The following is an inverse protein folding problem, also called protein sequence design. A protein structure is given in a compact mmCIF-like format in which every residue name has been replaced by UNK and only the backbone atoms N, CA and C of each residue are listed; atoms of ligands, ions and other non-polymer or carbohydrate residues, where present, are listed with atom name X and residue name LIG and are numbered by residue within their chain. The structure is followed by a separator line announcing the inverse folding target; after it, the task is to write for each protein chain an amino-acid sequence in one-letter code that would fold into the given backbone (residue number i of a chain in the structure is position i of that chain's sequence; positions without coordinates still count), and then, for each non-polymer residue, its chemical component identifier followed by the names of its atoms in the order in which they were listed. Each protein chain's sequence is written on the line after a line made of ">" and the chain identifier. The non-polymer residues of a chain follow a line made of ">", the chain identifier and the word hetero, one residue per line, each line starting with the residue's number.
data_IF_521082156050
#
_entry.id   IF_521082156050
#
_cell.length_a   1.000
_cell.length_b   1.000
_cell.length_c   1.000
_cell.angle_alpha   90.00
_cell.angle_beta   90.00
_cell.angle_gamma   90.00
#
_symmetry.space_group_name_H-M   'P 1'
#
loop_
_entity.id
_entity.type
_entity.pdbx_description
1 polymer ?
#
# COMPACT_ATOMS: atom_id res chain seq x y z
N UNK A 1 -4.41 7.11 10.91
CA UNK A 1 -4.01 6.25 9.73
C UNK A 1 -4.48 7.35 8.71
N UNK A 2 -3.61 7.46 7.56
CA UNK A 2 -4.07 8.13 6.14
C UNK A 2 -5.01 7.43 4.49
N UNK A 3 -5.43 7.80 4.34
CA UNK A 3 -5.83 6.90 3.44
C UNK A 3 -6.40 8.11 1.82
N UNK A 4 -5.93 7.17 0.63
CA UNK A 4 -5.69 7.90 -0.31
C UNK A 4 -6.67 7.04 -1.59
N UNK A 5 -6.80 7.98 -2.39
CA UNK A 5 -7.44 7.35 -3.82
C UNK A 5 -6.60 6.87 -4.36
N UNK A 6 -6.81 5.51 -5.33
CA UNK A 6 -5.81 5.16 -6.04
C UNK A 6 -6.60 4.22 -7.02
N UNK A 7 -5.97 3.70 -8.05
CA UNK A 7 -6.19 2.60 -9.01
C UNK A 7 -5.47 1.38 -8.89
N UNK A 8 -6.01 0.23 -9.52
CA UNK A 8 -4.99 -0.59 -9.94
C UNK A 8 -5.61 -1.07 -11.36
N UNK A 9 -5.02 -0.83 -12.58
CA UNK A 9 -5.87 -1.78 -13.95
C UNK A 9 -6.81 -1.21 -14.52
N UNK A 10 -7.14 0.51 -13.88
CA UNK A 10 -8.53 1.11 -14.09
C UNK A 10 -9.46 0.96 -13.16
N UNK A 11 -9.40 -0.04 -12.01
CA UNK A 11 -9.72 0.12 -10.74
C UNK A 11 -10.05 0.81 -9.78
N UNK A 12 -10.27 1.63 -9.74
CA UNK A 12 -10.62 2.24 -8.12
C UNK A 12 -10.65 1.36 -6.67
N UNK A 13 -9.13 2.00 -6.18
CA UNK A 13 -9.20 1.26 -5.05
C UNK A 13 -9.27 2.47 -4.01
N UNK A 14 -9.09 1.84 -2.44
CA UNK A 14 -8.89 2.74 -1.03
C UNK A 14 -7.55 2.31 -0.81
N UNK A 15 -6.62 3.03 -1.03
CA UNK A 15 -4.95 3.10 -0.32
C UNK A 15 -5.17 3.39 1.20
N UNK A 16 -4.76 2.53 1.97
CA UNK A 16 -4.25 2.73 3.47
C UNK A 16 -2.93 3.14 4.01
N UNK A 17 -2.40 4.06 4.23
CA UNK A 17 -0.98 4.63 4.59
C UNK A 17 -0.76 3.62 6.07
N UNK A 18 -0.09 3.35 6.29
CA UNK A 18 0.14 2.85 7.35
C UNK A 18 1.74 2.83 8.07
N UNK A 19 2.14 3.65 9.00
CA UNK A 19 3.36 3.77 9.63
C UNK A 19 3.84 2.74 10.01
N UNK A 20 3.08 1.76 11.22
CA UNK A 20 4.01 0.57 11.68
C UNK A 20 4.05 -0.71 11.04
N UNK A 21 3.07 -0.66 9.62
CA UNK A 21 3.82 -1.53 8.92
C UNK A 21 4.57 -1.65 8.16
N UNK A 22 5.47 -2.71 8.02
CA UNK A 22 6.70 -3.06 6.97
C UNK A 22 6.24 -3.20 5.69
N UNK A 23 5.44 -3.82 5.46
CA UNK A 23 5.40 -4.21 3.83
C UNK A 23 3.82 -3.53 3.28
N UNK A 24 3.99 -3.97 2.48
CA UNK A 24 2.48 -3.68 1.06
C UNK A 24 2.00 -4.84 1.17
N UNK A 25 0.52 -4.65 1.19
CA UNK A 25 -0.65 -5.65 1.25
C UNK A 25 -1.68 -5.26 0.36
N UNK A 26 -2.50 -6.70 -0.16
CA UNK A 26 -3.37 -6.01 -1.10
C UNK A 26 -4.89 -7.03 -0.45
N UNK A 27 -5.81 -6.80 -0.13
CA UNK A 27 -6.77 -7.67 -0.29
C UNK A 27 -6.48 -9.00 -1.17
N UNK A 28 -7.70 -9.99 -1.42
CA UNK A 28 -7.60 -11.05 -1.84
C UNK A 28 -8.40 -10.62 -3.47
N UNK A 29 -9.62 -9.97 -3.16
CA UNK A 29 -10.62 -9.48 -3.71
C UNK A 29 -9.84 -8.97 -4.73
N UNK A 30 -8.89 -7.66 -4.71
CA UNK A 30 -8.56 -7.20 -5.79
C UNK A 30 -7.38 -7.75 -6.78
N UNK A 31 -6.79 -8.55 -6.16
CA UNK A 31 -5.92 -9.28 -6.21
C UNK A 31 -6.58 -10.17 -7.60
N UNK A 32 -7.56 -10.76 -7.06
CA UNK A 32 -8.54 -12.06 -8.00
C UNK A 32 -8.93 -11.19 -9.25
N UNK A 33 -9.63 -9.94 -9.12
CA UNK A 33 -10.68 -9.41 -10.12
C UNK A 33 -9.54 -8.82 -10.94
N UNK A 34 -8.10 -8.22 -10.90
CA UNK A 34 -7.54 -8.07 -12.01
C UNK A 34 -6.49 -9.01 -12.53
N UNK A 35 -7.02 -10.42 -11.74
CA UNK A 35 -6.19 -11.55 -13.00
C UNK A 35 -4.78 -11.76 -12.48
N UNK A 36 -4.55 -11.02 -11.32
CA UNK A 36 -2.75 -10.85 -11.51
C UNK A 36 -2.55 -12.37 -10.76
N UNK A 37 -1.00 -12.89 -11.27
CA UNK A 37 -0.47 -13.91 -11.01
C UNK A 37 -0.05 -14.02 -9.78
N UNK A 38 -0.12 -14.51 -9.02
CA UNK A 38 0.27 -15.05 -7.73
C UNK A 38 1.75 -15.35 -7.74
N UNK A 39 2.74 -15.36 -6.82
CA UNK A 39 3.55 -15.91 -7.02
C UNK A 39 4.36 -16.49 -4.77
N UNK A 40 4.80 -17.62 -4.86
CA UNK A 40 4.67 -17.89 -3.26
C UNK A 40 5.90 -17.62 -2.89
N UNK A 41 5.51 -17.33 -1.72
CA UNK A 41 6.69 -16.76 -0.82
C UNK A 41 7.58 -17.75 0.11
N UNK A 42 9.12 -17.73 -0.36
CA UNK A 42 10.03 -18.88 -0.11
C UNK A 42 9.89 -18.96 1.45
N UNK A 43 9.66 -17.79 2.60
CA UNK A 43 9.61 -17.96 3.73
C UNK A 43 8.57 -16.91 4.33
N UNK A 44 7.14 -17.76 4.02
CA UNK A 44 6.19 -16.96 4.63
C UNK A 44 6.00 -16.64 6.18
N UNK A 45 5.38 -15.40 6.49
CA UNK A 45 5.66 -15.13 7.81
C UNK A 45 3.92 -14.95 8.48
N UNK A 46 3.70 -14.75 9.29
CA UNK A 46 2.54 -14.42 10.44
C UNK A 46 2.41 -12.68 10.68
N UNK A 47 1.68 -12.25 10.08
CA UNK A 47 0.77 -10.59 10.97
C UNK A 47 -0.07 -10.75 11.67
N UNK A 48 0.18 -10.28 12.97
CA UNK A 48 -1.40 -10.22 14.05
C UNK A 48 -2.10 -8.96 13.51
N UNK A 49 -3.00 -9.37 13.65
CA UNK A 49 -4.25 -8.09 13.42
C UNK A 49 -4.65 -7.08 14.53
N UNK A 50 -5.27 -6.10 14.42
CA UNK A 50 -5.66 -5.32 15.84
C UNK A 50 -6.50 -6.52 16.82
N UNK A 51 -7.27 -7.54 16.28
CA UNK A 51 -8.04 -8.21 16.98
C UNK A 51 -7.47 -9.39 18.01
N UNK A 52 -5.93 -8.98 17.53
CA UNK A 52 -5.27 -10.76 18.40
C UNK A 52 -5.44 -11.72 16.85
N UNK A 53 -5.80 -11.81 15.70
CA UNK A 53 -5.94 -12.71 15.24
C UNK A 53 -4.59 -12.47 14.28
N UNK A 54 -4.13 -13.79 14.04
CA UNK A 54 -2.80 -14.43 13.40
C UNK A 54 -3.60 -14.68 11.69
N UNK A 55 -2.38 -14.12 10.74
CA UNK A 55 -2.62 -14.51 9.45
C UNK A 55 -1.54 -14.08 9.16
N UNK A 56 -1.48 -15.52 7.88
CA UNK A 56 -0.12 -15.86 7.35
C UNK A 56 -0.15 -15.39 5.87
N UNK A 57 0.94 -14.82 5.38
CA UNK A 57 1.31 -13.75 4.30
C UNK A 57 1.98 -15.18 3.65
N UNK A 58 1.68 -15.62 2.59
CA UNK A 58 2.32 -16.98 1.93
C UNK A 58 2.41 -16.61 0.28
N UNK A 59 1.69 -15.49 -0.31
CA UNK A 59 1.73 -15.26 -1.51
C UNK A 59 1.92 -13.71 -1.63
N UNK A 60 2.31 -13.16 -3.01
CA UNK A 60 2.55 -12.34 -3.02
C UNK A 60 2.07 -12.00 -5.20
N UNK A 61 1.94 -10.09 -5.48
CA UNK A 61 2.04 -10.26 -6.83
C UNK A 61 2.98 -9.39 -6.86
N UNK A 62 4.06 -9.89 -7.97
CA UNK A 62 5.40 -9.09 -7.99
C UNK A 62 5.23 -7.50 -9.15
N UNK A 63 5.40 -6.56 -8.89
CA UNK A 63 6.02 -5.66 -9.28
C UNK A 63 4.17 -4.71 -10.49
N UNK A 64 3.52 -4.75 -9.31
CA UNK A 64 1.97 -4.15 -9.46
C UNK A 64 2.07 -3.07 -9.59
N UNK A 65 1.65 -2.50 -10.98
CA UNK A 65 1.50 -1.05 -11.34
C UNK A 65 0.05 -0.24 -9.89
N UNK A 66 0.45 0.55 -9.80
CA UNK A 66 -0.20 1.23 -8.47
C UNK A 66 -0.55 2.44 -8.79
N UNK A 67 -1.65 3.61 -9.35
CA UNK A 67 -1.89 4.49 -9.32
C UNK A 67 -2.35 5.48 -8.14
N UNK A 68 -1.66 6.68 -7.42
CA UNK A 68 -1.65 7.25 -6.19
C UNK A 68 -1.95 8.57 -7.22
N UNK A 69 -3.42 9.04 -6.97
CA UNK A 69 -3.29 10.74 -7.23
C UNK A 69 -2.60 11.05 -8.80
N UNK A 70 -2.41 10.41 -9.64
CA UNK A 70 -1.32 10.62 -11.05
C UNK A 70 0.34 10.15 -10.92
N UNK A 71 0.88 9.89 -9.32
CA UNK A 71 1.62 8.85 -9.31
C UNK A 71 2.03 7.52 -9.64
N UNK A 72 2.64 6.82 -10.73
CA UNK A 72 2.27 5.61 -10.92
C UNK A 72 3.72 5.40 -10.55
N UNK A 73 3.61 4.23 -9.90
CA UNK A 73 4.63 3.01 -9.08
C UNK A 73 4.50 1.89 -8.85
N UNK A 74 5.38 0.82 -9.18
CA UNK A 74 5.23 -0.75 -9.09
C UNK A 74 5.65 -1.06 -7.83
N UNK A 75 4.84 -1.98 -7.26
CA UNK A 75 5.29 -2.73 -6.16
C UNK A 75 4.51 -4.00 -5.64
N UNK A 76 5.45 -4.61 -4.97
CA UNK A 76 5.00 -6.04 -4.99
C UNK A 76 3.96 -6.16 -3.51
N UNK A 77 2.81 -6.04 -4.07
CA UNK A 77 1.42 -6.75 -3.09
C UNK A 77 1.26 -8.22 -2.57
N UNK A 78 1.54 -7.87 -1.19
CA UNK A 78 1.66 -9.49 -0.29
C UNK A 78 -0.27 -9.70 -0.23
N UNK A 79 -0.29 -11.12 -0.37
CA UNK A 79 -1.89 -11.17 -0.48
C UNK A 79 -2.24 -11.19 1.22
N UNK A 80 -3.01 -10.30 1.51
CA UNK A 80 -3.61 -10.19 3.44
C UNK A 80 -4.75 -9.82 3.17
N UNK A 81 -5.97 -9.95 3.97
CA UNK A 81 -7.30 -9.90 4.52
C UNK A 81 -7.39 -8.62 5.15
N UNK A 82 -7.80 -7.58 4.30
CA UNK A 82 -7.76 -5.83 4.92
C UNK A 82 -8.94 -5.72 5.49
N UNK A 83 -9.83 -6.00 5.49
CA UNK A 83 -11.08 -5.58 6.10
C UNK A 83 -11.46 -4.66 4.84
N UNK A 84 -12.09 -3.68 5.29
CA UNK A 84 -12.12 -2.65 4.83
C UNK A 84 -11.61 -2.08 3.81
N UNK A 85 -10.23 -1.89 3.60
CA UNK A 85 -9.21 -1.36 2.71
C UNK A 85 -9.08 -2.27 1.42
N UNK A 86 -8.49 -1.53 0.36
CA UNK A 86 -7.90 -2.56 -0.49
C UNK A 86 -6.60 -3.03 -0.27
N UNK A 87 -5.78 -1.74 -0.21
CA UNK A 87 -3.99 -2.10 -0.07
C UNK A 87 -3.76 -1.08 1.06
N UNK A 88 -2.82 -1.78 1.64
CA UNK A 88 -2.46 -1.09 2.78
C UNK A 88 -0.20 -0.99 2.42
N UNK A 89 -0.33 0.17 2.27
CA UNK A 89 1.17 0.63 2.00
C UNK A 89 1.96 1.06 3.52
N UNK A 90 3.03 0.12 3.60
CA UNK A 90 3.99 0.38 4.73
C UNK A 90 5.37 1.03 4.40
N UNK A 91 6.21 0.63 5.24
CA UNK A 91 7.44 1.73 5.14
C UNK A 91 8.50 1.43 4.52
N UNK A 92 8.14 0.12 3.60
CA UNK A 92 8.96 -0.31 2.67
C UNK A 92 9.28 0.47 1.43
N UNK A 93 7.96 0.74 1.05
CA UNK A 93 7.11 1.92 -0.06
C UNK A 93 7.61 3.72 0.48
N UNK A 94 7.68 3.57 2.28
CA UNK A 94 7.47 5.20 2.59
C UNK A 94 8.77 5.46 2.62
N UNK A 95 9.91 4.96 2.97
CA UNK A 95 11.04 4.95 2.90
C UNK A 95 11.60 4.78 1.59
N UNK A 96 11.17 4.12 0.76
CA UNK A 96 12.23 4.34 -0.65
C UNK A 96 11.79 5.51 -1.54
N UNK A 97 10.25 6.19 -1.42
CA UNK A 97 10.00 6.93 -1.96
C UNK A 97 10.37 8.37 -0.96
N UNK A 98 10.98 8.19 0.24
CA UNK A 98 11.03 9.69 1.16
C UNK A 98 9.92 10.21 1.40
N UNK A 99 8.95 9.72 2.07
CA UNK A 99 7.61 10.36 2.09
C UNK A 99 7.71 11.17 3.14
N UNK A 100 7.14 12.65 2.81
CA UNK A 100 7.18 13.27 4.14
C UNK A 100 5.50 13.85 4.44
N UNK A 101 4.95 13.81 5.18
CA UNK A 101 3.35 14.09 5.67
C UNK A 101 3.22 15.64 5.99
N UNK A 102 2.62 16.46 5.33
CA UNK A 102 1.47 17.70 5.67
C UNK A 102 0.62 17.63 6.22
N UNK A 103 0.41 17.25 7.49
CA UNK A 103 -0.94 16.93 7.93
C UNK A 103 -1.51 18.44 8.08
N UNK A 104 -1.00 19.61 7.94
CA UNK A 104 -2.02 20.90 7.90
C UNK A 104 -2.90 20.82 6.54
N UNK A 105 -1.69 20.26 5.42
CA UNK A 105 -2.70 20.78 4.04
C UNK A 105 -3.37 19.23 3.62
N UNK A 106 -3.39 18.29 4.73
CA UNK A 106 -3.86 17.15 3.95
C UNK A 106 -2.87 16.38 2.87
N UNK A 107 -1.74 16.63 2.87
CA UNK A 107 -0.85 16.03 1.84
C UNK A 107 0.39 15.40 2.03
N UNK A 108 0.66 14.49 0.76
CA UNK A 108 2.15 14.00 0.87
C UNK A 108 3.21 14.20 -0.18
N UNK A 109 4.13 14.41 0.52
CA UNK A 109 5.35 14.77 -0.90
C UNK A 109 6.21 13.38 -0.50
N UNK A 110 5.96 13.00 -1.97
CA UNK A 110 7.26 11.70 -2.33
C UNK A 110 7.83 11.81 -3.49
N UNK A 111 9.21 11.17 -3.65
CA UNK A 111 9.92 10.66 -4.64
C UNK A 111 9.52 9.38 -5.48
N UNK A 112 10.10 9.85 -6.61
CA UNK A 112 10.31 8.09 -7.40
C UNK A 112 10.78 7.42 -7.00
N UNK A 113 11.51 6.08 -7.04
CA UNK A 113 12.29 5.31 -6.31
C UNK A 113 13.55 5.33 -6.89
N UNK A 114 14.87 5.68 -6.12
CA UNK A 114 15.84 5.72 -6.96
C UNK A 114 16.52 6.93 -7.39
N UNK A 115 15.46 8.03 -7.33
CA UNK A 115 15.60 9.51 -7.65
C UNK A 115 15.81 10.49 -6.58
N UNK A 116 16.72 11.11 -7.16
CA UNK A 116 17.83 12.04 -6.22
C UNK A 116 16.87 13.53 -6.84
N UNK A 117 16.95 14.38 -6.30
CA UNK A 117 16.51 15.74 -6.75
C UNK A 117 15.65 15.95 -7.56
N UNK A 118 14.24 16.74 -7.41
CA UNK A 118 13.64 17.47 -7.71
C UNK A 118 12.28 16.57 -8.75
N UNK A 119 11.85 15.73 -8.46
CA UNK A 119 10.83 15.25 -8.65
C UNK A 119 9.70 14.66 -7.36
N UNK A 120 9.18 15.89 -6.94
CA UNK A 120 8.47 15.56 -6.15
C UNK A 120 7.10 15.17 -6.95
N UNK A 121 5.84 14.26 -6.24
CA UNK A 121 4.81 14.16 -6.25
C UNK A 121 3.90 14.79 -5.09
N UNK A 122 3.12 15.51 -4.61
CA UNK A 122 2.01 16.00 -3.64
C UNK A 122 1.06 15.09 -3.92
N UNK A 123 0.22 14.25 -3.04
CA UNK A 123 -0.77 13.31 -2.71
C UNK A 123 -1.93 14.29 -1.94
N UNK A 124 -2.71 14.22 -2.16
CA UNK A 124 -3.84 14.45 -1.44
C UNK A 124 -4.34 13.22 -0.39
N UNK A 125 -4.67 13.10 0.56
CA UNK A 125 -5.20 12.17 1.67
C UNK A 125 -6.14 12.58 2.77
N UNK A 126 -6.86 11.69 3.28
CA UNK A 126 -7.90 12.29 4.35
C UNK A 126 -7.11 11.43 5.43
N UNK A 127 -7.94 11.52 7.00
CA UNK A 127 -7.26 11.01 8.00
C UNK A 127 -8.69 10.12 8.39
N UNK A 128 -8.56 8.68 8.57
CA UNK A 128 -9.22 7.62 9.21
C UNK A 128 -8.49 7.49 10.59
N UNK A 129 -10.09 7.05 11.41
CA UNK A 129 -10.10 6.85 12.88
C UNK A 129 -9.87 4.87 12.67
N UNK A 130 -10.01 4.42 12.10
CA UNK A 130 -10.04 2.96 12.09
C UNK A 130 -8.45 2.61 11.85
N UNK A 131 -8.55 0.90 12.33
CA UNK A 131 -7.03 0.57 12.75
C UNK A 131 -7.71 -1.18 12.17
N UNK A 132 -6.68 -1.35 10.85
CA UNK A 132 -6.82 -2.18 10.21
C UNK A 132 -5.67 -3.67 10.44
N UNK A 133 -4.67 -2.87 11.47
CA UNK A 133 -3.62 -3.73 11.83
C UNK A 133 -3.64 -3.98 13.07
#
# INVERSE_FOLDING_TARGET
>A
MVEVAGKIVEKSISILIDLVSTHIYSTPMVVDICAFKKVKHQKPWLVQLATGTKRKVSELVEKCPLVMNGLITCVDLNVLLLGSYDVLIGMDWLEAHRVKLDCYNKTFECTDEGYSEGNFSKIGFRNVVEEVL
#
